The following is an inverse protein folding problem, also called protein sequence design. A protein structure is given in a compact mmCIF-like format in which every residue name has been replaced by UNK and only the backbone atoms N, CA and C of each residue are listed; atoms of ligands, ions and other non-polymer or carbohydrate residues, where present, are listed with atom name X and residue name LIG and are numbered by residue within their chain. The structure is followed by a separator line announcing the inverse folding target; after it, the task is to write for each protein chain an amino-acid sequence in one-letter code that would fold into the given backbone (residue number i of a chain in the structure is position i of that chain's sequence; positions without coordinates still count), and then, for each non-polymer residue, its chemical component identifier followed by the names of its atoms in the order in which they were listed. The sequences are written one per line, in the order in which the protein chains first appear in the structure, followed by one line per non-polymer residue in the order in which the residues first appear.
data_IF_646964165786
#
_entry.id   IF_646964165786
#
_cell.length_a   1.000
_cell.length_b   1.000
_cell.length_c   1.000
_cell.angle_alpha   90.00
_cell.angle_beta   90.00
_cell.angle_gamma   90.00
#
_symmetry.space_group_name_H-M   'P 1'
#
loop_
_entity.id
_entity.type
_entity.pdbx_description
1 polymer ?
#
# COMPACT_ATOMS: atom_id res chain seq x y z
N UNK A 1 13.52 8.07 -12.61
CA UNK A 1 12.82 8.74 -13.90
C UNK A 1 11.61 8.33 -14.18
N UNK A 2 10.47 9.12 -14.23
CA UNK A 2 9.51 8.23 -14.65
C UNK A 2 9.07 7.63 -15.98
N UNK A 3 8.32 6.57 -16.14
CA UNK A 3 8.29 5.77 -16.80
C UNK A 3 6.28 5.34 -18.22
N UNK A 4 6.13 5.83 -18.50
CA UNK A 4 4.41 5.71 -19.24
C UNK A 4 4.42 4.98 -20.86
N UNK A 5 3.29 4.74 -21.08
CA UNK A 5 3.06 4.94 -22.52
C UNK A 5 1.70 4.53 -22.60
N UNK A 6 1.27 4.78 -23.62
CA UNK A 6 0.04 4.63 -24.05
C UNK A 6 -1.06 3.28 -24.69
N UNK A 7 -1.42 2.67 -24.01
CA UNK A 7 -2.32 1.41 -23.94
C UNK A 7 -3.61 1.39 -24.96
N UNK A 8 -4.46 1.12 -25.43
CA UNK A 8 -5.47 0.77 -25.75
C UNK A 8 -5.99 -0.12 -24.75
N UNK A 9 -7.15 0.49 -24.17
CA UNK A 9 -8.46 -0.18 -23.79
C UNK A 9 -9.65 -0.37 -23.96
N UNK A 10 -10.52 -1.22 -24.13
CA UNK A 10 -11.60 -1.59 -24.47
C UNK A 10 -12.68 -1.20 -23.36
N UNK A 11 -13.54 -0.39 -23.36
CA UNK A 11 -14.81 -0.17 -22.63
C UNK A 11 -15.85 -1.71 -22.58
N UNK A 12 -15.74 -2.21 -21.15
CA UNK A 12 -17.23 -2.87 -20.96
C UNK A 12 -18.51 -2.87 -21.89
N UNK A 13 -18.80 -1.43 -21.44
CA UNK A 13 -20.27 -1.07 -21.98
C UNK A 13 -20.56 -0.88 -23.08
N UNK A 14 -19.50 -0.42 -23.98
CA UNK A 14 -19.79 0.39 -25.34
C UNK A 14 -18.45 -0.71 -26.41
N UNK A 15 -17.83 -1.79 -25.79
CA UNK A 15 -16.82 -2.10 -26.15
C UNK A 15 -15.66 -1.09 -27.34
N UNK A 16 -16.01 0.47 -27.10
CA UNK A 16 -15.53 1.41 -28.00
C UNK A 16 -13.65 1.36 -27.36
N UNK A 17 -13.22 1.48 -28.40
CA UNK A 17 -11.25 1.23 -28.30
C UNK A 17 -10.86 2.72 -27.45
N UNK A 18 -10.23 3.24 -26.55
CA UNK A 18 -9.67 4.72 -26.55
C UNK A 18 -8.01 4.03 -25.77
N UNK A 19 -7.59 5.83 -25.69
CA UNK A 19 -6.11 5.75 -25.76
C UNK A 19 -6.16 5.52 -24.25
N UNK A 20 -5.10 5.02 -23.36
CA UNK A 20 -5.33 5.36 -21.55
C UNK A 20 -3.36 5.28 -21.51
N UNK A 21 -3.81 6.34 -20.45
CA UNK A 21 -1.97 6.13 -20.51
C UNK A 21 -1.50 5.83 -18.82
N UNK A 22 -1.04 4.68 -18.99
CA UNK A 22 0.05 3.39 -18.17
C UNK A 22 1.13 4.14 -17.78
N UNK A 23 1.28 4.00 -16.23
CA UNK A 23 2.06 4.80 -15.26
C UNK A 23 2.93 3.50 -14.95
N UNK A 24 4.56 2.42 -15.86
CA UNK A 24 5.24 1.75 -15.55
C UNK A 24 5.89 2.21 -14.51
N UNK A 25 6.29 3.20 -14.22
CA UNK A 25 6.84 3.50 -12.88
C UNK A 25 6.75 5.19 -12.39
N UNK A 26 6.44 5.64 -11.36
CA UNK A 26 6.00 7.33 -11.35
C UNK A 26 7.49 7.64 -10.27
N UNK A 27 8.09 9.10 -10.40
CA UNK A 27 8.97 9.47 -9.67
C UNK A 27 8.42 10.53 -8.90
N UNK A 28 7.75 10.90 -7.88
CA UNK A 28 7.51 12.13 -7.21
C UNK A 28 8.47 13.07 -7.49
N UNK A 29 9.36 13.14 -7.49
CA UNK A 29 10.67 13.89 -7.23
C UNK A 29 10.46 14.93 -8.63
N UNK A 30 10.40 14.37 -9.44
CA UNK A 30 9.99 14.41 -11.45
C UNK A 30 8.94 14.70 -11.45
N UNK A 31 7.31 14.56 -10.86
CA UNK A 31 6.44 14.17 -11.46
C UNK A 31 5.47 14.67 -10.37
N UNK A 32 5.60 15.42 -9.31
CA UNK A 32 5.15 15.42 -7.96
C UNK A 32 3.48 15.54 -7.94
N UNK A 33 2.87 15.74 -8.46
CA UNK A 33 1.20 16.08 -9.29
C UNK A 33 0.95 14.72 -9.19
N UNK A 34 1.59 13.59 -9.44
CA UNK A 34 1.44 12.35 -9.31
C UNK A 34 1.20 11.16 -8.25
N UNK A 35 1.63 12.00 -6.98
CA UNK A 35 1.35 11.65 -5.59
C UNK A 35 -0.29 11.73 -5.23
N UNK A 36 -0.51 12.64 -5.50
CA UNK A 36 -2.29 13.09 -5.43
C UNK A 36 -3.26 12.11 -6.33
N UNK A 37 -2.68 11.68 -7.60
CA UNK A 37 -3.04 10.54 -8.60
C UNK A 37 -2.98 9.05 -8.34
N UNK A 38 -2.36 9.22 -7.53
CA UNK A 38 -1.96 7.58 -6.92
C UNK A 38 -2.80 7.52 -5.55
N UNK A 39 -2.98 8.66 -4.70
CA UNK A 39 -3.45 9.09 -3.11
C UNK A 39 -5.15 8.48 -3.57
N UNK A 40 -5.45 9.75 -4.50
CA UNK A 40 -7.15 9.33 -4.98
C UNK A 40 -7.21 8.17 -6.09
N UNK A 41 -5.96 7.29 -6.34
CA UNK A 41 -6.55 6.30 -7.24
C UNK A 41 -7.16 6.32 -8.85
N UNK A 42 -7.01 7.80 -9.46
CA UNK A 42 -7.20 8.25 -10.37
C UNK A 42 -6.50 7.27 -11.53
N UNK A 43 -5.49 7.57 -11.27
CA UNK A 43 -4.32 6.99 -12.36
C UNK A 43 -4.56 5.14 -12.76
N UNK A 44 -5.74 4.84 -11.73
CA UNK A 44 -6.52 3.72 -12.17
C UNK A 44 -7.85 3.45 -13.18
N UNK A 45 -8.28 4.98 -13.05
CA UNK A 45 -9.55 5.24 -13.20
C UNK A 45 -9.40 5.63 -15.39
N UNK A 46 -10.35 5.02 -16.18
CA UNK A 46 -10.51 5.12 -17.24
C UNK A 46 -11.89 5.45 -17.11
N UNK A 47 -12.11 6.37 -18.15
CA UNK A 47 -12.95 7.18 -18.49
C UNK A 47 -13.62 7.16 -19.67
N UNK A 48 -14.89 6.38 -20.58
CA UNK A 48 -14.63 6.09 -22.10
C UNK A 48 -15.12 7.44 -22.21
N UNK A 49 -14.26 7.76 -23.60
CA UNK A 49 -14.92 8.90 -24.17
C UNK A 49 -16.02 9.28 -25.45
N UNK A 50 -16.36 7.58 -25.25
CA UNK A 50 -17.94 7.32 -25.98
C UNK A 50 -18.76 7.19 -25.36
N UNK A 51 -19.52 6.38 -24.31
CA UNK A 51 -20.41 6.31 -23.53
C UNK A 51 -20.00 6.56 -22.17
N UNK A 52 -19.28 7.85 -21.78
CA UNK A 52 -18.86 7.97 -20.10
C UNK A 52 -18.65 7.06 -19.12
N UNK A 53 -18.51 6.26 -19.03
CA UNK A 53 -18.38 4.79 -18.35
C UNK A 53 -16.59 4.89 -17.76
N UNK A 54 -16.68 4.78 -16.67
CA UNK A 54 -15.53 4.66 -15.45
C UNK A 54 -15.53 3.48 -15.36
N UNK A 55 -14.47 2.76 -15.35
CA UNK A 55 -13.60 1.62 -14.88
C UNK A 55 -12.21 1.34 -14.53
N UNK A 56 -11.98 0.58 -13.04
CA UNK A 56 -10.69 0.45 -12.77
C UNK A 56 -10.02 -0.12 -13.80
N UNK A 57 -8.72 -0.04 -13.35
CA UNK A 57 -7.60 -0.77 -14.68
C UNK A 57 -6.51 -0.94 -13.07
N UNK A 58 -6.48 -1.87 -12.76
CA UNK A 58 -5.39 -2.16 -11.95
C UNK A 58 -4.16 -2.85 -12.93
N UNK A 59 -3.12 -2.50 -12.58
CA UNK A 59 -1.92 -2.45 -13.80
C UNK A 59 -0.51 -2.80 -12.91
N UNK A 60 0.91 -3.16 -13.11
CA UNK A 60 1.76 -2.80 -12.67
C UNK A 60 2.19 -1.85 -12.64
N UNK A 61 2.46 -1.16 -11.35
CA UNK A 61 3.37 0.03 -10.97
C UNK A 61 4.41 0.61 -9.86
N UNK A 62 5.38 1.08 -10.61
CA UNK A 62 6.45 1.17 -9.16
C UNK A 62 6.57 2.36 -8.84
N UNK A 63 6.14 2.62 -8.04
CA UNK A 63 5.92 4.09 -6.93
C UNK A 63 7.62 4.52 -6.52
N UNK A 64 7.98 5.79 -6.95
CA UNK A 64 9.36 5.65 -6.14
C UNK A 64 9.60 7.23 -5.84
N UNK A 65 9.01 7.47 -4.11
CA UNK A 65 9.50 8.69 -3.98
C UNK A 65 10.60 8.72 -3.13
N UNK A 66 11.72 9.35 -4.27
CA UNK A 66 13.29 9.51 -4.44
C UNK A 66 13.59 10.38 -2.46
N UNK A 67 12.80 11.29 -2.81
CA UNK A 67 12.99 12.36 -1.30
C UNK A 67 12.94 11.45 -0.42
N UNK A 68 12.60 10.61 0.02
CA UNK A 68 12.37 9.84 1.16
C UNK A 68 13.05 8.23 1.55
N UNK A 69 13.49 8.22 -0.17
CA UNK A 69 14.19 6.80 -0.09
C UNK A 69 13.46 5.73 -0.16
N UNK A 70 12.35 5.92 -0.50
CA UNK A 70 11.23 4.75 -0.75
C UNK A 70 10.74 4.05 -1.94
N UNK A 71 10.19 3.09 -1.99
CA UNK A 71 9.99 2.62 -3.30
C UNK A 71 8.57 1.49 -3.18
N UNK A 72 7.81 1.43 -4.02
CA UNK A 72 6.31 1.00 -3.42
C UNK A 72 6.03 0.02 -4.76
N UNK A 73 5.99 -1.09 -5.17
CA UNK A 73 5.56 -1.85 -6.52
C UNK A 73 4.59 -2.61 -6.23
N UNK A 74 3.85 -1.38 -7.20
CA UNK A 74 2.09 -2.55 -7.12
C UNK A 74 2.13 -3.44 -8.52
N UNK A 75 2.47 -5.07 -7.76
CA UNK A 75 2.08 -5.94 -8.93
C UNK A 75 0.80 -6.65 -8.41
N UNK A 76 0.64 -7.33 -9.38
CA UNK A 76 -0.49 -8.58 -9.27
C UNK A 76 0.14 -9.70 -7.92
N UNK A 77 -0.99 -10.61 -7.71
CA UNK A 77 -0.79 -11.63 -6.65
C UNK A 77 0.60 -12.85 -6.93
N UNK A 78 0.22 -13.10 -8.77
CA UNK A 78 1.28 -13.91 -8.95
C UNK A 78 2.53 -13.54 -9.40
N UNK A 79 2.41 -12.40 -9.31
CA UNK A 79 3.95 -11.89 -9.65
C UNK A 79 4.96 -11.11 -8.72
N UNK A 80 4.69 -11.28 -7.52
CA UNK A 80 5.31 -10.94 -6.41
C UNK A 80 6.63 -11.70 -5.69
N UNK A 81 6.52 -13.27 -6.34
CA UNK A 81 7.73 -14.11 -6.39
C UNK A 81 8.54 -13.34 -6.93
N UNK A 82 8.24 -12.89 -8.50
CA UNK A 82 9.43 -12.62 -9.09
C UNK A 82 9.38 -11.14 -9.33
N UNK A 83 8.82 -10.34 -8.45
CA UNK A 83 9.03 -9.14 -8.42
C UNK A 83 10.40 -8.97 -7.41
N UNK A 84 9.81 -10.13 -5.96
CA UNK A 84 11.35 -10.12 -4.65
C UNK A 84 12.32 -11.06 -5.72
N UNK A 85 12.71 -11.31 -6.40
CA UNK A 85 13.88 -12.04 -7.12
C UNK A 85 14.19 -10.69 -7.78
N UNK A 86 13.21 -10.05 -8.59
CA UNK A 86 13.79 -8.11 -9.19
C UNK A 86 15.02 -7.41 -7.98
N UNK A 87 14.43 -7.31 -7.05
CA UNK A 87 14.94 -6.84 -6.12
C UNK A 87 16.33 -7.32 -5.30
N UNK A 88 16.50 -8.29 -4.93
CA UNK A 88 16.53 -9.44 -4.15
C UNK A 88 17.77 -10.54 -4.18
N UNK A 89 17.17 -10.85 -5.58
CA UNK A 89 17.74 -12.45 -6.44
C UNK A 89 19.41 -11.36 -6.37
N UNK A 90 19.76 -13.03 -7.05
CA UNK A 90 21.36 -13.03 -7.17
C UNK A 90 21.78 -11.96 -8.64
N UNK A 91 20.88 -11.60 -9.46
CA UNK A 91 20.48 -10.81 -10.80
C UNK A 91 20.29 -9.65 -10.43
N UNK A 92 19.75 -9.28 -8.99
CA UNK A 92 18.92 -7.88 -8.68
C UNK A 92 19.02 -6.82 -9.80
N UNK A 93 18.58 -6.38 -10.78
CA UNK A 93 18.60 -5.62 -11.73
C UNK A 93 18.84 -3.52 -10.88
N UNK A 94 18.56 -3.73 -10.11
CA UNK A 94 18.76 -2.22 -9.16
C UNK A 94 19.81 -2.78 -8.42
N UNK A 95 20.55 -1.66 -7.95
CA UNK A 95 21.63 -1.63 -6.72
C UNK A 95 20.93 -0.52 -5.79
N UNK A 96 19.91 -0.89 -5.77
CA UNK A 96 19.21 0.08 -4.92
C UNK A 96 19.68 -0.43 -3.24
N UNK A 97 20.58 -1.17 -3.14
CA UNK A 97 20.82 -1.87 -1.84
C UNK A 97 21.90 -0.40 -1.05
N UNK A 98 22.90 -0.26 -2.45
CA UNK A 98 23.82 0.77 -1.81
C UNK A 98 22.81 2.50 -0.87
N UNK A 99 21.79 2.77 -1.28
CA UNK A 99 21.09 3.80 -1.32
C UNK A 99 20.24 3.55 -0.11
N UNK A 100 20.02 2.67 0.57
CA UNK A 100 19.17 1.74 2.10
C UNK A 100 17.49 2.27 1.45
N UNK A 101 16.99 2.03 0.38
CA UNK A 101 15.73 2.15 -0.30
C UNK A 101 15.05 1.22 0.38
N UNK A 102 13.50 1.75 1.26
CA UNK A 102 12.59 0.91 1.81
C UNK A 102 11.52 0.67 0.90
N UNK A 103 12.13 -0.24 0.04
CA UNK A 103 11.19 -1.82 -0.50
C UNK A 103 10.35 -2.32 0.05
N UNK A 104 8.87 -2.12 -0.56
CA UNK A 104 7.74 -2.86 -0.46
C UNK A 104 7.04 -3.22 -1.92
N UNK A 105 6.53 -4.60 -1.41
CA UNK A 105 5.64 -4.89 -2.88
C UNK A 105 4.04 -5.46 -2.10
N UNK A 106 2.80 -4.57 -2.83
CA UNK A 106 1.53 -4.37 -2.36
C UNK A 106 0.34 -5.20 -3.67
N UNK A 107 -0.25 -5.92 -3.62
CA UNK A 107 -1.18 -6.59 -4.83
C UNK A 107 -2.36 -5.98 -4.55
N UNK A 108 -2.38 -4.65 -4.02
CA UNK A 108 -3.48 -3.71 -4.62
C UNK A 108 -3.25 -1.97 -4.17
N UNK A 109 -3.77 -1.30 -5.13
CA UNK A 109 -4.35 0.11 -5.22
C UNK A 109 -4.68 0.69 -3.63
N UNK A 110 -5.18 -0.34 -3.17
CA UNK A 110 -5.59 0.21 -1.61
C UNK A 110 -4.25 0.14 -0.83
N UNK A 111 -3.63 -1.07 -0.62
CA UNK A 111 -2.21 -1.33 -0.17
C UNK A 111 -1.39 -0.20 -0.42
N UNK A 112 -1.22 0.33 -1.55
CA UNK A 112 -0.27 1.14 -1.77
C UNK A 112 -0.51 2.69 -1.80
N UNK A 113 -1.73 3.19 -1.46
CA UNK A 113 -2.18 4.26 -0.99
C UNK A 113 -2.08 3.86 0.47
N UNK A 114 -2.26 3.19 1.23
CA UNK A 114 -1.93 3.20 2.50
C UNK A 114 -0.81 2.86 3.02
N UNK A 115 0.10 2.45 2.44
CA UNK A 115 1.32 2.22 2.36
C UNK A 115 2.26 3.91 2.24
N UNK A 116 1.91 4.67 1.06
CA UNK A 116 2.16 5.71 0.89
C UNK A 116 1.77 6.69 2.83
N UNK A 117 0.54 6.29 3.03
CA UNK A 117 0.32 7.53 4.05
C UNK A 117 1.33 7.33 5.01
N UNK A 118 1.07 5.61 5.57
CA UNK A 118 1.63 5.02 7.36
C UNK A 118 3.43 5.84 6.47
N UNK A 119 3.96 5.76 5.65
CA UNK A 119 5.37 6.48 5.44
C UNK A 119 5.11 8.12 5.70
N UNK A 120 4.53 8.31 4.75
CA UNK A 120 4.36 10.54 4.83
C UNK A 120 3.78 10.66 6.27
N UNK A 121 2.99 9.81 7.11
CA UNK A 121 2.92 9.71 8.47
C UNK A 121 4.35 9.98 9.49
N UNK A 122 5.36 9.34 8.95
CA UNK A 122 6.50 8.98 9.81
C UNK A 122 6.30 7.57 10.69
N UNK A 123 5.39 6.49 9.95
CA UNK A 123 5.11 5.45 10.68
C UNK A 123 5.87 4.02 10.14
N UNK A 124 5.88 3.18 10.69
CA UNK A 124 6.62 2.04 10.54
C UNK A 124 5.06 0.87 10.17
N UNK A 125 5.57 0.72 8.92
CA UNK A 125 4.33 -0.35 8.35
C UNK A 125 4.19 -1.57 9.18
N UNK A 126 5.05 -2.46 9.67
CA UNK A 126 5.39 -3.32 10.27
C UNK A 126 4.39 -3.39 12.13
N UNK A 127 5.22 -1.91 12.78
CA UNK A 127 4.08 -1.87 13.97
C UNK A 127 2.46 -1.70 13.49
N UNK A 128 2.28 -1.03 12.11
CA UNK A 128 0.91 -0.75 11.67
C UNK A 128 -0.14 -2.00 11.33
N UNK A 129 0.72 -3.50 11.13
CA UNK A 129 -0.17 -4.37 11.16
C UNK A 129 0.05 -5.16 12.65
N UNK A 130 0.89 -4.94 12.92
CA UNK A 130 0.23 -5.05 14.90
C UNK A 130 -0.53 -3.95 15.40
N UNK A 131 -0.92 -2.98 15.04
CA UNK A 131 -2.01 -1.98 15.48
C UNK A 131 -3.00 -2.35 14.96
N UNK A 132 -3.61 -2.85 13.44
CA UNK A 132 -4.22 -3.87 12.99
C UNK A 132 -4.95 -4.87 13.79
N UNK A 133 -4.05 -5.69 14.72
CA UNK A 133 -4.52 -7.25 15.64
C UNK A 133 -4.76 -6.49 16.60
N UNK A 134 -4.15 -5.37 17.36
CA UNK A 134 -4.78 -5.24 18.42
C UNK A 134 -6.28 -4.31 17.99
N UNK A 135 -6.56 -3.11 17.09
CA UNK A 135 -8.23 -2.84 16.91
C UNK A 135 -8.72 -4.03 16.68
N UNK A 136 -8.62 -4.87 16.05
CA UNK A 136 -9.44 -5.98 15.52
C UNK A 136 -9.96 -6.85 16.91
N UNK A 137 -8.53 -7.06 18.35
CA UNK A 137 -9.15 -7.96 19.09
C UNK A 137 -9.78 -6.95 20.19
N UNK A 138 -9.61 -5.81 20.22
CA UNK A 138 -10.82 -4.75 20.97
C UNK A 138 -12.02 -4.64 19.90
N UNK A 139 -12.34 -4.68 19.05
CA UNK A 139 -13.32 -4.60 18.23
C UNK A 139 -14.37 -5.87 18.53
N UNK A 140 -13.50 -6.92 18.48
CA UNK A 140 -14.46 -8.42 18.75
C UNK A 140 -14.39 -8.43 19.96
N UNK A 141 -13.72 -7.97 21.07
CA UNK A 141 -14.72 -7.89 22.80
C UNK A 141 -15.01 -6.84 23.01
N UNK A 142 -15.29 -5.44 22.42
CA UNK A 142 -16.48 -5.01 22.52
C UNK A 142 -17.56 -5.10 22.02
N UNK A 143 -17.36 -4.99 20.58
CA UNK A 143 -18.56 -5.90 19.77
C UNK A 143 -18.56 -6.94 18.81
N UNK A 144 -19.25 -8.17 19.83
CA UNK A 144 -18.32 -9.32 19.04
C UNK A 144 -19.24 -9.68 17.81
N UNK A 145 -21.03 -8.96 17.99
CA UNK A 145 -21.72 -9.01 16.90
C UNK A 145 -21.08 -8.10 14.88
N UNK A 146 -19.93 -7.36 15.41
CA UNK A 146 -19.54 -6.52 14.21
C UNK A 146 -18.38 -6.96 13.86
N UNK A 147 -19.33 -6.61 12.27
CA UNK A 147 -18.77 -7.81 11.13
C UNK A 147 -17.91 -6.09 10.54
N UNK A 148 -16.58 -6.65 9.97
CA UNK A 148 -16.26 -5.30 9.18
C UNK A 148 -15.34 -6.37 8.27
N UNK A 149 -14.65 -5.76 6.71
CA UNK A 149 -14.26 -6.65 6.06
C UNK A 149 -12.61 -6.29 5.98
N UNK A 150 -12.04 -5.12 6.37
CA UNK A 150 -10.87 -4.32 6.51
C UNK A 150 -10.62 -3.35 7.18
N UNK A 151 -9.65 -3.31 8.19
CA UNK A 151 -8.78 -2.31 8.99
C UNK A 151 -8.02 -1.34 7.65
N UNK A 152 -8.10 0.05 7.85
CA UNK A 152 -7.48 0.55 6.30
C UNK A 152 -6.74 2.11 7.36
N UNK A 153 -5.12 2.02 7.73
CA UNK A 153 -4.69 3.55 7.70
C UNK A 153 -4.91 4.70 7.20
N UNK A 154 -5.56 5.77 7.58
CA UNK A 154 -5.63 6.85 7.19
C UNK A 154 -5.14 8.15 8.23
N UNK A 155 -5.17 8.93 7.89
CA UNK A 155 -4.85 10.64 8.33
C UNK A 155 -6.60 11.28 8.34
N UNK A 156 -6.93 11.76 9.69
CA UNK A 156 -8.24 12.42 9.67
C UNK A 156 -7.95 14.02 9.23
N UNK A 157 -8.79 14.60 8.57
CA UNK A 157 -8.91 16.61 8.32
C UNK A 157 -7.55 17.10 9.63
N UNK A 158 -7.94 16.68 10.84
CA UNK A 158 -7.07 17.33 11.82
C UNK A 158 -5.56 16.75 11.78
N UNK A 159 -5.28 16.35 11.15
CA UNK A 159 -3.93 15.11 11.29
C UNK A 159 -3.51 13.52 12.34
N UNK A 160 -5.13 13.40 13.00
CA UNK A 160 -4.97 12.20 13.90
C UNK A 160 -4.79 11.35 12.76
N UNK A 161 -3.80 10.16 13.43
CA UNK A 161 -3.90 8.65 12.93
C UNK A 161 -4.92 8.01 13.22
N UNK A 162 -5.91 7.10 12.30
CA UNK A 162 -7.01 6.53 12.57
C UNK A 162 -6.82 5.05 11.60
N UNK A 163 -7.24 4.18 12.04
CA UNK A 163 -7.80 3.27 11.42
C UNK A 163 -9.20 2.99 11.03
N UNK A 164 -9.93 3.58 9.59
CA UNK A 164 -11.15 3.33 9.05
C UNK A 164 -11.41 1.65 9.58
N UNK A 165 -12.31 1.21 9.69
CA UNK A 165 -13.64 0.15 9.46
C UNK A 165 -14.03 0.04 8.40
N UNK A 166 -14.04 -1.06 7.76
CA UNK A 166 -14.50 -0.95 6.10
C UNK A 166 -15.63 -2.40 6.31
N UNK A 167 -16.58 -2.42 5.81
CA UNK A 167 -17.17 -2.82 5.78
C UNK A 167 -18.33 -2.82 4.30
N UNK A 168 -18.44 -4.12 3.17
CA UNK A 168 -19.29 -4.25 1.96
C UNK A 168 -18.91 -2.71 1.11
N UNK A 169 -17.16 -2.45 1.27
CA UNK A 169 -16.79 -0.89 0.66
C UNK A 169 -16.81 -0.14 0.93
N UNK A 170 -18.04 0.53 2.40
CA UNK A 170 -18.05 1.14 2.78
C UNK A 170 -17.49 1.42 4.22
N UNK A 171 -17.05 2.90 4.36
CA UNK A 171 -16.40 3.10 6.26
C UNK A 171 -17.70 3.21 6.59
N UNK A 172 -17.64 2.61 7.79
CA UNK A 172 -18.30 2.50 8.48
C UNK A 172 -18.09 3.06 10.23
N UNK A 173 -16.80 3.30 10.32
CA UNK A 173 -16.59 4.02 11.53
C UNK A 173 -15.14 4.35 11.56
N UNK A 174 -14.23 4.71 12.43
CA UNK A 174 -13.17 5.00 11.96
C UNK A 174 -12.68 4.80 13.78
N UNK A 175 -11.73 4.55 14.14
CA UNK A 175 -10.20 4.24 15.57
C UNK A 175 -8.86 5.04 15.40
N UNK A 176 -9.22 6.37 16.18
CA UNK A 176 -7.63 7.03 16.95
C UNK A 176 -6.89 5.82 17.39
N UNK A 177 -5.94 5.67 16.45
CA UNK A 177 -4.48 4.91 16.73
C UNK A 177 -2.96 5.37 17.53
N UNK A 178 -3.17 7.09 17.76
CA UNK A 178 -1.55 7.21 18.40
C UNK A 178 -1.54 6.31 19.85
N UNK A 179 -2.53 6.29 20.88
CA UNK A 179 -2.12 5.75 21.67
C UNK A 179 -1.68 4.37 21.77
N UNK A 180 -2.30 3.21 20.55
CA UNK A 180 -2.16 1.79 20.45
C UNK A 180 -0.71 1.52 19.43
N UNK A 181 0.07 2.57 18.70
CA UNK A 181 0.89 2.96 17.89
C UNK A 181 1.78 3.21 18.38
N UNK A 182 1.26 4.20 19.82
CA UNK A 182 2.77 4.26 20.66
C UNK A 182 3.07 2.99 21.61
N UNK A 183 2.05 2.47 22.32
CA UNK A 183 2.23 1.17 22.87
C UNK A 183 2.66 0.01 21.55
N UNK A 184 2.25 -0.18 20.96
CA UNK A 184 3.20 -1.33 19.74
C UNK A 184 4.44 -0.99 19.43
N UNK A 185 4.91 -0.13 19.22
CA UNK A 185 6.03 0.32 18.61
C UNK A 185 7.06 0.52 20.26
N UNK A 186 6.83 0.74 21.42
CA UNK A 186 6.98 0.74 22.35
C UNK A 186 7.94 -0.92 22.64
N UNK A 187 6.65 -2.07 22.52
CA UNK A 187 7.11 -3.17 22.77
C UNK A 187 7.23 -3.92 21.65
N UNK A 188 7.72 -3.58 20.63
CA UNK A 188 8.11 -3.79 19.39
C UNK A 188 9.61 -3.44 19.39
N UNK A 189 10.29 -4.29 20.64
CA UNK A 189 12.02 -3.74 20.64
C UNK A 189 13.17 -4.89 19.33
N UNK A 190 12.31 -5.66 18.52
CA UNK A 190 13.31 -7.18 18.25
C UNK A 190 13.57 -7.01 16.75
N UNK A 191 12.47 -5.63 16.21
CA UNK A 191 12.51 -5.42 15.12
C UNK A 191 13.45 -4.22 14.51
N UNK A 192 13.81 -5.31 13.35
CA UNK A 192 15.66 -4.05 12.82
C UNK A 192 15.31 -3.19 12.89
N UNK A 193 16.26 -2.03 11.96
CA UNK A 193 15.57 -1.03 11.32
C UNK A 193 15.07 -0.84 9.99
N UNK A 194 13.81 -0.40 9.95
CA UNK A 194 13.07 -0.63 8.90
C UNK A 194 13.66 -0.80 7.93
N UNK A 195 14.81 -0.18 7.52
CA UNK A 195 15.56 0.17 6.10
C UNK A 195 16.79 -1.31 5.79
N UNK A 196 17.01 -1.68 7.41
CA UNK A 196 17.66 -2.96 7.30
C UNK A 196 16.77 -4.38 7.40
N UNK A 197 15.46 -4.30 6.93
CA UNK A 197 14.60 -5.33 6.90
C UNK A 197 14.81 -6.01 5.16
N UNK A 198 14.64 -7.03 5.19
CA UNK A 198 14.56 -7.79 4.11
C UNK A 198 13.27 -8.23 3.36
N UNK A 199 12.04 -8.13 4.81
CA UNK A 199 10.85 -8.06 4.40
C UNK A 199 10.24 -7.14 3.81
N UNK A 200 9.55 -6.97 2.82
CA UNK A 200 9.02 -6.44 1.26
C UNK A 200 7.70 -6.51 1.22
N UNK A 201 6.92 -7.52 1.85
CA UNK A 201 5.58 -7.56 1.66
C UNK A 201 5.08 -7.63 2.98
N UNK A 202 4.91 -6.66 3.41
CA UNK A 202 4.26 -5.99 4.79
C UNK A 202 2.51 -5.92 5.14
N UNK A 203 1.87 -7.15 5.57
CA UNK A 203 0.49 -7.43 5.44
C UNK A 203 0.59 -8.18 6.61
N UNK A 204 -0.77 -8.64 7.09
CA UNK A 204 -1.36 -9.33 7.86
C UNK A 204 -0.88 -10.92 8.13
N UNK A 205 -0.69 -11.63 7.29
CA UNK A 205 -0.17 -12.50 6.95
C UNK A 205 1.32 -12.60 7.58
N UNK A 206 2.00 -11.54 7.43
CA UNK A 206 3.09 -11.59 7.73
C UNK A 206 3.41 -11.10 8.97
N UNK A 207 2.45 -10.69 9.80
CA UNK A 207 2.92 -9.93 11.48
C UNK A 207 2.00 -11.20 12.44
N UNK A 208 1.57 -11.99 10.98
CA UNK A 208 0.68 -13.50 11.93
C UNK A 208 1.74 -14.38 11.72
N UNK A 209 2.80 -14.53 10.66
CA UNK A 209 4.18 -15.30 11.30
C UNK A 209 5.16 -15.06 12.14
N UNK A 210 5.38 -13.85 12.19
CA UNK A 210 6.31 -13.26 13.24
C UNK A 210 5.86 -13.22 14.41
N UNK A 211 4.59 -13.26 14.92
CA UNK A 211 3.89 -13.63 16.24
C UNK A 211 4.00 -15.11 16.39
N UNK A 212 3.93 -15.92 15.63
CA UNK A 212 3.78 -17.74 15.74
C UNK A 212 5.46 -18.06 15.62
N UNK A 213 6.23 -17.24 15.40
CA UNK A 213 7.73 -17.88 15.12
C UNK A 213 8.55 -17.48 16.48
N UNK A 214 8.37 -16.20 16.97
CA UNK A 214 8.78 -15.73 18.39
C UNK A 214 8.05 -17.29 19.77
N UNK A 215 7.27 -17.62 19.80
CA UNK A 215 6.52 -18.33 20.46
C UNK A 215 7.45 -19.72 20.71
N UNK A 216 7.91 -19.81 19.40
CA UNK A 216 8.61 -21.74 19.16
C UNK A 216 10.20 -21.17 19.53
#
# INVERSE_FOLDING_TARGET
MSRHHIEKVTCPSCHHEGDFELWDSINTALDPEMKEKVLNKSIFLYTCPSCGETFRLNYPTLYHQMEDLIMIYLVSESEVEKTYEMFYGENALFDFRTEKYLSRIVTSPNQLVEKIQIFDAGKDDRIMELVKLLVTDSLHENNPDKEFDELRFAVDDDGTNILVIINKGEITGAVDIDNMYEFASSHCTDFKDLRDDEDIVINREWILNKLTEEQN
#
